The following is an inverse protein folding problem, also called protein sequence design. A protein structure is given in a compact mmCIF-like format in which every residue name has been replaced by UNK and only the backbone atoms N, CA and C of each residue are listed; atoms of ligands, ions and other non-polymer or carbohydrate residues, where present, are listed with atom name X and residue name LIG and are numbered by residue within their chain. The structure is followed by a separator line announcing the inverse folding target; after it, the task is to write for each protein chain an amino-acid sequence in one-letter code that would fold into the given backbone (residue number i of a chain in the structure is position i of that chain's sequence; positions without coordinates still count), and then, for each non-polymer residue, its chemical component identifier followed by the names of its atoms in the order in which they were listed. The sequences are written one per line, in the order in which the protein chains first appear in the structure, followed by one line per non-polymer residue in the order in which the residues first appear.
data_IF_730299730524
#
_entry.id   IF_730299730524
#
_cell.length_a   1.000
_cell.length_b   1.000
_cell.length_c   1.000
_cell.angle_alpha   90.00
_cell.angle_beta   90.00
_cell.angle_gamma   90.00
#
_symmetry.space_group_name_H-M   'P 1'
#
loop_
_entity.id
_entity.type
_entity.pdbx_description
1 polymer ?
#
# COMPACT_ATOMS: atom_id res chain seq x y z
N UNK A 1 -7.44 12.29 -0.77
CA UNK A 1 -6.66 11.22 -0.37
C UNK A 1 -7.97 10.30 0.39
N UNK A 2 -8.43 9.43 -0.89
CA UNK A 2 -9.33 8.20 -0.73
C UNK A 2 -9.03 7.24 0.43
N UNK A 3 -9.37 6.89 1.55
CA UNK A 3 -8.75 6.50 2.27
C UNK A 3 -9.68 5.03 2.41
N UNK A 4 -9.52 4.21 1.51
CA UNK A 4 -10.47 3.11 1.34
C UNK A 4 -10.42 2.22 2.97
N UNK A 5 -11.72 2.37 3.18
CA UNK A 5 -12.16 1.21 3.94
C UNK A 5 -11.85 -0.32 3.41
N UNK A 6 -11.04 -0.81 3.91
CA UNK A 6 -10.71 -2.14 3.84
C UNK A 6 -11.53 -2.65 4.86
N UNK A 7 -12.43 -3.40 4.29
CA UNK A 7 -13.32 -4.34 5.48
C UNK A 7 -13.11 -5.42 5.21
N UNK A 8 -12.76 -6.16 6.07
CA UNK A 8 -11.89 -7.40 5.75
C UNK A 8 -13.09 -8.65 6.30
N UNK A 9 -14.53 -8.29 6.39
CA UNK A 9 -15.30 -9.41 6.04
C UNK A 9 -15.21 -10.71 5.99
N UNK A 10 -14.23 -11.04 4.13
CA UNK A 10 -14.57 -12.47 3.99
C UNK A 10 -12.72 -13.00 5.10
N UNK A 11 -11.77 -12.24 5.63
CA UNK A 11 -10.72 -12.59 6.53
C UNK A 11 -11.72 -12.86 7.60
N UNK A 12 -12.49 -11.73 8.51
CA UNK A 12 -12.91 -12.25 9.56
C UNK A 12 -13.73 -13.85 9.56
N UNK A 13 -14.32 -14.06 8.89
CA UNK A 13 -14.92 -15.37 8.30
C UNK A 13 -13.97 -16.23 8.70
N UNK A 14 -13.63 -16.77 7.47
CA UNK A 14 -12.11 -17.35 7.61
C UNK A 14 -11.42 -17.66 8.90
N UNK A 15 -11.37 -16.71 9.92
CA UNK A 15 -10.88 -16.40 11.47
C UNK A 15 -12.20 -17.49 11.86
N UNK A 16 -12.92 -16.87 12.21
CA UNK A 16 -13.87 -17.27 12.61
C UNK A 16 -13.97 -18.91 12.44
N UNK A 17 -14.36 -19.32 11.19
CA UNK A 17 -14.11 -20.67 10.76
C UNK A 17 -12.64 -21.30 11.47
N UNK A 18 -12.28 -20.98 11.48
CA UNK A 18 -10.46 -21.68 11.93
C UNK A 18 -10.78 -21.50 13.03
N UNK A 19 -11.00 -20.95 13.99
CA UNK A 19 -11.21 -20.90 15.51
C UNK A 19 -12.19 -22.10 15.35
N UNK A 20 -13.27 -21.67 15.14
CA UNK A 20 -14.39 -23.14 15.24
C UNK A 20 -13.98 -24.51 14.94
N UNK A 21 -13.38 -24.59 14.12
CA UNK A 21 -12.41 -25.96 13.76
C UNK A 21 -10.78 -26.36 14.62
N UNK A 22 -10.22 -25.57 14.99
CA UNK A 22 -9.38 -25.92 16.26
C UNK A 22 -9.83 -26.19 17.61
N UNK A 23 -11.08 -25.44 18.08
CA UNK A 23 -11.85 -25.59 19.44
C UNK A 23 -12.57 -27.13 19.30
N UNK A 24 -13.29 -27.47 17.96
CA UNK A 24 -13.74 -28.85 17.69
C UNK A 24 -13.07 -29.96 17.68
N UNK A 25 -11.81 -29.50 17.48
CA UNK A 25 -10.50 -30.63 17.30
C UNK A 25 -9.75 -30.95 18.12
N UNK A 26 -9.80 -29.83 19.20
CA UNK A 26 -9.00 -30.02 20.43
C UNK A 26 -9.69 -30.43 21.68
N UNK A 27 -9.25 -30.99 21.80
CA UNK A 27 -9.44 -31.95 23.63
C UNK A 27 -7.86 -31.73 23.91
N UNK A 28 -7.01 -30.82 24.05
CA UNK A 28 -5.81 -30.64 24.53
C UNK A 28 -5.35 -29.61 25.02
N UNK A 29 -4.76 -29.24 26.06
CA UNK A 29 -4.20 -27.98 26.84
C UNK A 29 -2.90 -27.14 25.56
N UNK A 30 -2.52 -28.16 24.72
CA UNK A 30 -1.55 -27.86 23.86
C UNK A 30 -2.03 -26.38 22.76
N UNK A 31 -3.72 -26.76 22.16
CA UNK A 31 -4.56 -26.16 21.22
C UNK A 31 -4.69 -24.20 21.82
N UNK A 32 -4.98 -24.84 23.18
CA UNK A 32 -5.49 -23.37 24.01
C UNK A 32 -3.99 -22.59 24.45
N UNK A 33 -2.88 -23.40 24.34
CA UNK A 33 -1.69 -22.43 24.56
C UNK A 33 -1.48 -22.17 23.41
N UNK A 34 -1.42 -22.64 22.20
CA UNK A 34 -1.16 -22.17 21.03
C UNK A 34 -2.04 -20.62 21.09
N UNK A 35 -3.28 -21.11 20.71
CA UNK A 35 -4.48 -20.22 20.64
C UNK A 35 -4.07 -18.73 21.48
N UNK A 36 -3.46 -18.99 22.88
CA UNK A 36 -3.43 -17.74 23.55
C UNK A 36 -2.30 -17.16 22.88
N UNK A 37 -1.18 -17.89 22.96
CA UNK A 37 0.00 -17.08 22.28
C UNK A 37 -0.10 -16.75 21.09
N UNK A 38 -0.65 -17.07 20.34
CA UNK A 38 -1.86 -16.53 18.64
C UNK A 38 -2.69 -15.08 19.05
N UNK A 39 -3.07 -15.31 20.03
CA UNK A 39 -3.89 -13.87 20.74
C UNK A 39 -3.34 -12.46 21.40
N UNK A 40 -1.84 -13.41 21.54
CA UNK A 40 -0.89 -12.37 22.49
C UNK A 40 0.33 -11.73 21.50
N UNK A 41 0.35 -12.26 20.61
CA UNK A 41 0.78 -11.99 19.73
C UNK A 41 0.81 -10.74 18.79
N UNK A 42 -0.78 -11.46 18.01
CA UNK A 42 -1.92 -10.57 17.34
C UNK A 42 -2.32 -9.12 17.93
N UNK A 43 -2.35 -9.46 19.40
CA UNK A 43 -2.86 -8.20 20.43
C UNK A 43 -1.56 -7.12 20.71
N UNK A 44 -0.22 -8.14 20.75
CA UNK A 44 1.00 -7.16 20.84
C UNK A 44 1.26 -6.15 19.40
N UNK A 45 0.78 -6.89 18.19
CA UNK A 45 1.36 -6.19 16.83
C UNK A 45 0.19 -5.12 16.97
N UNK A 46 -1.17 -5.53 16.83
CA UNK A 46 -2.03 -4.30 16.69
C UNK A 46 -2.17 -3.08 17.45
N UNK A 47 -1.30 -3.53 19.16
CA UNK A 47 -1.28 -1.85 19.65
C UNK A 47 0.31 -1.22 18.85
N UNK A 48 1.28 -2.47 18.71
CA UNK A 48 2.46 -1.84 17.98
C UNK A 48 1.80 -1.03 16.12
N UNK A 49 1.01 -1.53 15.81
CA UNK A 49 0.48 -0.95 14.67
C UNK A 49 -0.44 0.64 14.93
N UNK A 50 -1.01 0.35 16.09
CA UNK A 50 -1.80 1.63 16.23
C UNK A 50 -1.14 2.99 16.60
N UNK A 51 0.44 2.62 17.48
CA UNK A 51 1.00 3.22 18.27
C UNK A 51 1.77 4.16 16.68
N UNK A 52 2.45 3.10 15.95
CA UNK A 52 3.08 3.69 14.72
C UNK A 52 1.86 4.72 14.10
N UNK A 53 0.95 4.12 13.72
CA UNK A 53 0.01 5.02 13.03
C UNK A 53 -0.47 6.56 13.96
N UNK A 54 -0.30 6.37 14.67
CA UNK A 54 -0.58 7.58 15.22
C UNK A 54 0.57 8.65 16.01
N UNK A 55 1.87 7.36 15.76
CA UNK A 55 2.64 8.64 15.96
C UNK A 55 3.54 9.11 14.59
N UNK A 56 2.78 8.62 13.36
CA UNK A 56 2.95 9.21 12.06
C UNK A 56 3.10 11.47 12.07
N UNK A 57 4.11 11.69 11.79
CA UNK A 57 3.63 13.25 12.19
C UNK A 57 2.68 13.80 10.96
N UNK A 58 1.84 14.70 11.45
CA UNK A 58 0.93 15.54 10.55
C UNK A 58 1.35 16.46 9.97
N UNK A 59 1.99 15.86 8.81
CA UNK A 59 2.50 16.90 7.54
C UNK A 59 0.99 17.53 7.10
N UNK A 60 1.16 19.12 7.02
CA UNK A 60 0.87 20.01 5.98
C UNK A 60 0.82 19.48 4.33
N UNK A 61 -0.31 19.20 3.53
CA UNK A 61 -0.65 18.76 2.59
C UNK A 61 0.60 19.67 1.17
N UNK A 62 0.71 21.15 1.93
CA UNK A 62 1.81 22.01 0.93
C UNK A 62 3.26 21.27 1.17
N UNK A 63 3.82 20.81 2.66
CA UNK A 63 4.53 20.29 2.71
C UNK A 63 5.43 19.30 1.86
N UNK A 64 4.06 18.15 1.15
CA UNK A 64 4.54 17.37 0.24
C UNK A 64 4.27 18.08 -0.99
N UNK A 65 3.62 19.07 -1.32
CA UNK A 65 4.27 19.53 -2.58
C UNK A 65 5.40 20.43 -2.29
N UNK A 66 5.96 21.19 -1.81
CA UNK A 66 7.26 21.48 -1.31
C UNK A 66 8.36 20.45 -1.17
N UNK A 67 8.21 19.70 -0.57
CA UNK A 67 9.41 18.40 -0.61
C UNK A 67 9.41 17.67 -1.94
N UNK A 68 8.48 17.97 -2.28
CA UNK A 68 8.48 16.80 -4.00
C UNK A 68 9.31 17.98 -4.88
N UNK A 69 8.73 19.37 -5.44
CA UNK A 69 9.84 20.68 -5.84
C UNK A 69 10.31 20.87 -4.77
N UNK A 70 11.50 20.92 -3.50
CA UNK A 70 12.24 20.80 -3.46
C UNK A 70 13.44 19.67 -4.14
N UNK A 71 13.08 18.18 -4.22
CA UNK A 71 13.86 17.02 -4.49
C UNK A 71 13.97 17.52 -5.79
N UNK A 72 12.61 17.69 -6.79
CA UNK A 72 12.76 18.13 -8.17
C UNK A 72 14.22 18.88 -8.33
N UNK A 73 14.05 20.19 -7.44
CA UNK A 73 15.56 20.58 -7.56
C UNK A 73 16.35 20.43 -7.78
N UNK A 74 17.13 19.70 -6.39
CA UNK A 74 18.06 18.80 -6.09
C UNK A 74 18.30 17.69 -7.04
N UNK A 75 17.55 17.16 -7.72
CA UNK A 75 17.62 16.55 -9.09
C UNK A 75 17.86 17.10 -10.65
N UNK A 76 18.76 16.62 -10.69
CA UNK A 76 19.00 17.37 -12.58
C UNK A 76 18.40 16.64 -13.11
N UNK A 77 16.91 16.78 -12.88
CA UNK A 77 15.93 16.21 -14.32
C UNK A 77 15.81 17.12 -15.23
N UNK A 78 15.96 17.58 -16.32
CA UNK A 78 15.29 18.19 -17.04
C UNK A 78 13.76 18.31 -16.80
N UNK A 79 13.35 19.21 -16.34
CA UNK A 79 11.59 19.59 -16.27
C UNK A 79 11.06 18.94 -17.97
N UNK A 80 10.09 17.71 -17.81
CA UNK A 80 9.26 17.06 -18.90
C UNK A 80 8.75 18.31 -19.66
N UNK A 81 9.53 18.59 -20.98
CA UNK A 81 8.48 19.44 -21.46
C UNK A 81 7.43 19.18 -21.80
N UNK A 82 6.35 20.07 -21.28
CA UNK A 82 4.83 19.36 -21.86
C UNK A 82 4.42 20.07 -23.66
N UNK A 83 4.36 18.67 -24.14
CA UNK A 83 4.03 17.92 -25.20
C UNK A 83 3.12 19.30 -26.49
N UNK A 84 2.43 19.50 -25.08
CA UNK A 84 1.10 20.13 -25.37
C UNK A 84 0.99 21.76 -24.98
N UNK A 85 2.49 22.05 -24.58
CA UNK A 85 2.82 23.86 -24.24
C UNK A 85 2.13 24.41 -25.67
N UNK A 86 1.69 25.53 -25.96
CA UNK A 86 1.14 27.11 -26.69
C UNK A 86 2.44 26.83 -27.46
N UNK A 87 2.01 26.78 -28.84
CA UNK A 87 3.22 27.29 -29.70
C UNK A 87 3.84 25.88 -30.51
N UNK A 88 3.45 24.99 -29.68
CA UNK A 88 4.47 23.86 -30.30
C UNK A 88 3.49 22.51 -30.67
N UNK A 89 4.02 21.95 -31.90
CA UNK A 89 3.23 20.94 -32.49
C UNK A 89 3.08 19.90 -31.60
N UNK A 90 2.20 19.40 -31.39
CA UNK A 90 1.82 17.79 -30.70
C UNK A 90 2.27 17.02 -31.64
N UNK A 91 3.55 16.24 -30.85
CA UNK A 91 4.15 15.07 -31.80
C UNK A 91 2.72 14.25 -31.68
N UNK A 92 2.40 13.55 -32.77
CA UNK A 92 1.67 13.15 -33.46
C UNK A 92 2.26 11.13 -32.98
N UNK A 93 1.24 10.74 -32.36
CA UNK A 93 0.89 9.17 -31.97
C UNK A 93 2.06 8.41 -33.08
N UNK A 94 3.20 7.52 -32.14
CA UNK A 94 3.81 7.06 -33.12
C UNK A 94 2.95 5.97 -34.00
N UNK A 95 2.88 5.71 -35.47
CA UNK A 95 2.39 4.94 -36.06
C UNK A 95 2.53 3.54 -35.64
N UNK A 96 1.53 2.95 -36.54
CA UNK A 96 1.53 1.34 -36.73
C UNK A 96 3.53 0.86 -36.58
N UNK A 97 3.75 0.23 -35.83
CA UNK A 97 5.10 -0.71 -35.83
C UNK A 97 5.26 -1.52 -37.29
N UNK A 98 5.62 -0.17 -38.02
CA UNK A 98 6.43 -1.55 -39.57
C UNK A 98 7.16 -2.22 -38.82
N UNK A 99 6.75 -3.73 -39.74
CA UNK A 99 7.67 -4.91 -39.27
C UNK A 99 9.33 -4.37 -39.65
N UNK A 100 9.78 -4.32 -38.55
CA UNK A 100 11.23 -4.19 -38.82
C UNK A 100 11.99 -5.00 -39.35
N UNK A 101 12.55 -5.20 -40.30
CA UNK A 101 12.96 -6.48 -41.16
C UNK A 101 14.42 -6.32 -39.56
N UNK A 102 14.12 -7.82 -39.39
CA UNK A 102 15.42 -8.18 -39.00
C UNK A 102 16.25 -9.10 -39.65
N UNK A 103 17.66 -8.92 -39.61
CA UNK A 103 18.78 -9.35 -40.25
C UNK A 103 19.84 -10.08 -39.56
#
# INVERSE_FOLDING_TARGET
MIRSRFVPRPALVLFLLFLDVVLLDAGSLSAAVALAATAAAGSALAVCTLVAARSAPAVPPTRVRTAIRDRARRTAFLPQRDPDASGRRRPRAPGHALPTTVA
#
